data_IF_075517010141
#
_entry.id   IF_075517010141
#
_cell.length_a   1.000
_cell.length_b   1.000
_cell.length_c   1.000
_cell.angle_alpha   90.00
_cell.angle_beta   90.00
_cell.angle_gamma   90.00
#
_symmetry.space_group_name_H-M   'P 1'
#
loop_
_entity.id
_entity.type
_entity.pdbx_description
1 polymer ?
#
# COMPACT_ATOMS: atom_id res chain seq x y z
N UNK A 1 3.66 14.52 -37.56
CA UNK A 1 2.56 14.06 -36.71
C UNK A 1 3.27 12.73 -36.41
N UNK A 2 4.28 12.82 -35.09
CA UNK A 2 4.76 11.75 -34.14
C UNK A 2 3.89 10.61 -33.38
N UNK A 3 2.84 10.50 -33.22
CA UNK A 3 1.71 9.11 -32.43
C UNK A 3 0.73 9.34 -33.34
N UNK A 4 0.32 9.43 -34.49
CA UNK A 4 -0.63 9.04 -35.80
C UNK A 4 -1.75 8.83 -35.46
N UNK A 5 -2.32 9.49 -34.27
CA UNK A 5 -3.81 9.96 -33.49
C UNK A 5 -4.70 10.61 -34.33
N UNK A 6 -4.79 9.67 -35.35
CA UNK A 6 -6.28 10.79 -36.36
C UNK A 6 -7.96 11.05 -35.72
N UNK A 7 -7.75 10.74 -34.46
CA UNK A 7 -8.81 10.89 -33.84
C UNK A 7 -8.74 12.37 -33.26
N UNK A 8 -10.09 13.52 -33.61
CA UNK A 8 -10.05 14.31 -32.60
C UNK A 8 -10.99 13.63 -31.73
N UNK A 9 -10.39 14.40 -30.63
CA UNK A 9 -10.58 14.80 -28.93
C UNK A 9 -11.84 16.12 -29.02
N UNK A 10 -13.40 15.75 -28.65
CA UNK A 10 -14.39 16.68 -28.71
C UNK A 10 -14.10 17.02 -27.12
N UNK A 11 -13.32 17.98 -26.81
CA UNK A 11 -12.79 18.60 -25.64
C UNK A 11 -13.84 19.23 -25.00
N UNK A 12 -14.97 20.02 -25.64
CA UNK A 12 -16.01 21.10 -25.02
C UNK A 12 -17.06 20.28 -24.68
N UNK A 13 -17.20 18.92 -25.50
CA UNK A 13 -18.06 17.79 -24.93
C UNK A 13 -18.41 17.00 -23.99
N UNK A 14 -16.64 16.75 -23.48
CA UNK A 14 -15.93 16.23 -22.34
C UNK A 14 -16.29 17.07 -20.97
N UNK A 15 -15.78 18.44 -21.22
CA UNK A 15 -15.79 18.91 -20.05
C UNK A 15 -17.35 19.35 -19.55
N UNK A 16 -18.41 19.20 -20.03
CA UNK A 16 -19.84 18.97 -20.09
C UNK A 16 -19.88 18.13 -18.94
N UNK A 17 -19.15 17.09 -18.59
CA UNK A 17 -19.42 15.91 -17.95
C UNK A 17 -20.91 14.67 -18.31
N UNK A 18 -20.86 14.72 -19.39
CA UNK A 18 -22.39 14.05 -20.27
C UNK A 18 -21.99 12.42 -20.15
N UNK A 19 -22.70 11.79 -19.78
CA UNK A 19 -22.21 10.37 -19.41
C UNK A 19 -21.44 9.85 -21.00
N UNK A 20 -22.79 9.84 -21.69
CA UNK A 20 -22.39 9.62 -22.65
C UNK A 20 -21.44 10.07 -23.50
N UNK A 21 -20.61 11.11 -23.65
CA UNK A 21 -19.49 11.42 -24.34
C UNK A 21 -18.24 11.14 -23.79
N UNK A 22 -18.23 11.11 -22.64
CA UNK A 22 -17.17 10.65 -21.46
C UNK A 22 -16.87 8.92 -21.55
N UNK A 23 -18.12 8.39 -21.69
CA UNK A 23 -17.94 7.25 -22.05
C UNK A 23 -17.25 6.36 -23.32
N UNK A 24 -17.90 6.91 -24.34
CA UNK A 24 -17.00 6.97 -25.70
C UNK A 24 -15.49 7.46 -26.07
N UNK A 25 -15.70 8.41 -25.13
CA UNK A 25 -14.17 8.60 -25.32
C UNK A 25 -13.26 8.03 -24.28
N UNK A 26 -13.70 7.21 -23.24
CA UNK A 26 -12.74 5.93 -22.44
C UNK A 26 -12.75 4.87 -23.04
N UNK A 27 -14.24 4.31 -23.70
CA UNK A 27 -13.62 3.22 -24.65
C UNK A 27 -12.95 3.59 -25.72
N UNK A 28 -12.54 4.52 -26.21
CA UNK A 28 -11.58 4.44 -27.53
C UNK A 28 -10.28 4.59 -26.86
N UNK A 29 -10.24 5.39 -25.73
CA UNK A 29 -8.82 5.48 -25.32
C UNK A 29 -8.79 4.23 -24.80
N UNK A 30 -9.23 3.32 -24.47
CA UNK A 30 -8.66 2.00 -23.87
C UNK A 30 -8.60 0.83 -25.44
N UNK A 31 -9.57 1.32 -25.92
CA UNK A 31 -8.62 0.73 -27.16
C UNK A 31 -8.02 0.59 -27.96
N UNK A 32 -7.27 2.03 -28.36
CA UNK A 32 -6.15 2.89 -28.99
C UNK A 32 -4.96 2.63 -27.78
N UNK A 33 -5.21 2.90 -26.78
CA UNK A 33 -4.23 1.78 -25.55
C UNK A 33 -3.79 0.46 -25.88
N UNK A 34 -4.63 -0.31 -26.13
CA UNK A 34 -4.40 -2.00 -26.18
C UNK A 34 -4.20 -2.30 -27.44
N UNK A 35 -4.15 -1.63 -28.15
CA UNK A 35 -3.65 -1.69 -29.74
C UNK A 35 -2.23 -1.09 -29.75
N UNK A 36 -1.91 0.16 -29.06
CA UNK A 36 -0.32 0.52 -29.13
C UNK A 36 0.35 0.82 -27.77
N UNK A 37 -0.07 -0.02 -27.31
CA UNK A 37 0.98 -0.25 -25.71
C UNK A 37 1.53 -1.13 -26.00
N UNK A 38 3.27 -1.02 -26.17
CA UNK A 38 4.43 -2.08 -26.46
C UNK A 38 4.24 -2.75 -24.60
N UNK A 39 4.42 -4.33 -24.47
CA UNK A 39 3.89 -5.05 -23.41
C UNK A 39 5.04 -4.48 -22.30
N UNK A 40 5.57 -3.13 -21.80
CA UNK A 40 6.55 -3.14 -21.17
C UNK A 40 6.09 -1.68 -20.30
N UNK A 41 7.06 -1.73 -19.26
CA UNK A 41 6.47 -0.72 -18.26
C UNK A 41 6.55 0.58 -18.24
N UNK A 42 5.75 1.20 -17.63
CA UNK A 42 6.16 2.84 -18.22
C UNK A 42 7.19 3.53 -17.10
N UNK A 43 8.13 3.91 -17.87
CA UNK A 43 8.95 4.58 -16.71
C UNK A 43 8.83 6.08 -17.08
N UNK A 44 8.87 6.03 -16.35
CA UNK A 44 8.10 7.74 -15.71
C UNK A 44 9.25 8.86 -16.16
N UNK A 45 10.42 8.35 -15.36
CA UNK A 45 11.76 9.11 -14.92
C UNK A 45 12.60 9.26 -16.34
N UNK A 46 12.77 8.08 -17.25
CA UNK A 46 13.27 8.05 -18.42
C UNK A 46 12.42 8.68 -19.61
N UNK A 47 11.43 8.88 -19.36
CA UNK A 47 10.16 9.08 -20.54
C UNK A 47 10.22 11.12 -19.86
N UNK A 48 10.63 11.25 -18.84
CA UNK A 48 10.61 13.21 -18.86
C UNK A 48 11.80 13.45 -19.00
N UNK A 49 12.83 12.54 -19.13
CA UNK A 49 14.61 12.67 -18.88
C UNK A 49 14.80 14.06 -18.06
N UNK A 50 14.64 13.73 -16.60
CA UNK A 50 14.96 14.57 -15.74
C UNK A 50 14.63 16.24 -15.82
N UNK A 51 13.44 16.35 -16.65
CA UNK A 51 12.38 17.51 -16.11
C UNK A 51 11.74 17.70 -15.42
N UNK A 52 11.96 18.81 -14.64
CA UNK A 52 11.52 18.77 -13.37
C UNK A 52 9.97 19.48 -13.86
N UNK A 53 9.05 19.05 -12.88
CA UNK A 53 7.93 19.87 -13.30
C UNK A 53 7.60 21.07 -13.13
N UNK A 54 6.65 22.04 -14.26
CA UNK A 54 6.87 23.23 -13.75
C UNK A 54 5.49 23.64 -12.65
N UNK A 55 6.30 24.32 -11.77
CA UNK A 55 4.94 24.94 -10.48
C UNK A 55 4.29 24.87 -10.98
N UNK A 56 3.12 24.99 -10.63
CA UNK A 56 1.67 25.52 -11.23
C UNK A 56 1.55 26.61 -9.94
N UNK A 57 1.59 27.78 -10.52
CA UNK A 57 1.44 28.96 -10.34
C UNK A 57 1.00 29.47 -11.29
N UNK A 58 -0.49 30.00 -11.24
CA UNK A 58 -1.59 30.64 -12.08
C UNK A 58 -2.40 30.51 -12.92
N UNK A 59 -3.48 30.61 -12.19
CA UNK A 59 -4.78 31.16 -13.05
C UNK A 59 -5.39 31.11 -14.37
N UNK A 60 -6.46 30.53 -14.85
CA UNK A 60 -7.31 31.05 -15.56
C UNK A 60 -6.96 32.07 -17.18
N UNK A 61 -7.70 31.38 -18.24
CA UNK A 61 -7.48 31.84 -19.16
C UNK A 61 -8.66 30.93 -20.67
N UNK A 62 -9.53 30.55 -20.31
CA UNK A 62 -10.61 29.93 -21.14
C UNK A 62 -11.28 31.51 -22.48
N UNK A 63 -10.67 30.95 -23.45
CA UNK A 63 -11.75 31.72 -24.56
C UNK A 63 -12.23 30.52 -25.50
N UNK A 64 -13.44 30.43 -26.33
CA UNK A 64 -14.33 29.52 -26.44
C UNK A 64 -14.38 29.46 -28.17
N UNK A 65 -15.11 28.61 -29.30
CA UNK A 65 -16.27 28.54 -29.74
C UNK A 65 -15.45 27.45 -31.15
N UNK A 66 -16.67 26.80 -31.42
CA UNK A 66 -17.96 26.99 -32.61
C UNK A 66 -18.47 25.59 -32.43
N UNK A 67 -20.20 25.95 -32.22
CA UNK A 67 -21.37 24.78 -32.74
C UNK A 67 -21.40 23.91 -34.34
N UNK A 68 -21.45 22.79 -34.59
CA UNK A 68 -22.08 21.99 -35.68
C UNK A 68 -22.73 20.93 -35.42
N UNK A 69 -23.79 20.51 -36.05
CA UNK A 69 -25.07 20.08 -35.43
C UNK A 69 -24.96 18.53 -36.20
N UNK A 70 -25.31 17.36 -35.09
CA UNK A 70 -26.65 16.65 -35.78
C UNK A 70 -26.10 15.28 -37.00
N UNK A 71 -26.58 14.13 -36.10
CA UNK A 71 -27.97 12.80 -36.89
C UNK A 71 -27.34 11.51 -36.94
N UNK A 72 -27.63 10.69 -35.87
CA UNK A 72 -28.34 9.28 -35.87
C UNK A 72 -27.31 8.22 -36.68
N UNK A 73 -27.19 7.29 -35.78
CA UNK A 73 -27.79 5.89 -35.46
C UNK A 73 -27.08 4.82 -36.25
N UNK A 74 -26.64 3.88 -35.68
CA UNK A 74 -26.67 2.38 -35.38
C UNK A 74 -26.13 1.48 -34.63
N UNK A 75 -27.08 0.31 -35.09
CA UNK A 75 -26.18 -0.88 -34.00
C UNK A 75 -24.81 -1.84 -33.42
N UNK A 76 -24.91 -1.84 -32.08
CA UNK A 76 -24.04 -2.69 -31.27
C UNK A 76 -23.58 -4.19 -32.20
N UNK A 77 -22.67 -4.67 -32.29
CA UNK A 77 -22.43 -6.00 -32.07
C UNK A 77 -21.02 -6.31 -30.52
N UNK A 78 -22.03 -6.99 -29.71
CA UNK A 78 -21.21 -7.19 -28.68
C UNK A 78 -19.78 -8.30 -29.15
N UNK A 79 -18.78 -7.69 -28.86
CA UNK A 79 -17.52 -8.02 -29.26
C UNK A 79 -16.62 -8.92 -27.09
N UNK A 80 -16.37 -9.53 -27.08
CA UNK A 80 -16.28 -10.43 -25.66
C UNK A 80 -15.02 -9.94 -25.29
N UNK A 81 -14.74 -9.51 -24.15
CA UNK A 81 -13.62 -8.96 -23.81
C UNK A 81 -12.55 -9.85 -23.06
N UNK A 82 -10.92 -10.22 -24.04
CA UNK A 82 -10.26 -10.70 -23.76
C UNK A 82 -9.62 -9.92 -22.34
N UNK A 83 -9.72 -10.62 -21.39
CA UNK A 83 -9.38 -9.90 -19.61
C UNK A 83 -7.81 -10.32 -19.10
N UNK A 84 -6.89 -10.72 -20.39
CA UNK A 84 -6.01 -11.07 -20.20
C UNK A 84 -4.60 -10.64 -19.56
N UNK A 85 -4.27 -9.00 -19.78
CA UNK A 85 -2.69 -8.92 -20.03
C UNK A 85 -2.51 -7.54 -18.38
N UNK A 86 -3.65 -7.72 -18.03
CA UNK A 86 -3.69 -6.90 -16.27
C UNK A 86 -3.47 -8.05 -15.23
N UNK A 87 -3.96 -9.09 -15.79
CA UNK A 87 -4.10 -9.96 -14.57
C UNK A 87 -2.29 -10.51 -14.20
N UNK A 88 -1.74 -10.92 -14.90
CA UNK A 88 -0.43 -11.04 -14.42
C UNK A 88 0.61 -10.55 -13.27
N UNK A 89 0.53 -8.91 -13.51
CA UNK A 89 1.01 -8.23 -12.19
C UNK A 89 0.17 -8.36 -11.36
N UNK A 90 -0.89 -8.04 -11.18
CA UNK A 90 -1.63 -8.63 -10.11
C UNK A 90 -1.83 -10.25 -9.77
N UNK A 91 -1.84 -10.95 -10.25
CA UNK A 91 -1.78 -12.36 -9.51
C UNK A 91 0.03 -12.47 -9.11
N UNK A 92 1.33 -11.58 -9.25
CA UNK A 92 2.39 -12.04 -9.39
C UNK A 92 1.78 -11.09 -7.55
N UNK A 93 1.82 -9.93 -7.12
CA UNK A 93 1.93 -8.90 -6.11
C UNK A 93 0.85 -9.77 -5.24
N UNK A 94 -0.39 -10.48 -5.74
CA UNK A 94 -1.28 -11.33 -4.91
C UNK A 94 -0.60 -12.90 -4.05
N UNK A 95 0.01 -13.08 -5.00
CA UNK A 95 1.19 -14.42 -4.79
C UNK A 95 2.15 -13.92 -3.84
N UNK A 96 2.86 -12.67 -3.65
CA UNK A 96 3.38 -12.13 -2.63
C UNK A 96 2.97 -12.04 -1.66
N UNK A 97 1.79 -11.47 -1.57
CA UNK A 97 0.98 -10.87 -0.19
C UNK A 97 0.56 -11.65 0.81
N UNK A 98 0.35 -13.07 -0.26
CA UNK A 98 0.19 -14.60 0.23
C UNK A 98 1.16 -15.21 0.87
N UNK A 99 2.42 -15.00 0.90
CA UNK A 99 3.52 -15.56 0.67
C UNK A 99 3.89 -14.84 2.75
N UNK A 100 4.32 -13.09 2.12
CA UNK A 100 4.23 -12.54 3.24
C UNK A 100 3.45 -12.61 4.89
N UNK A 101 2.21 -13.03 4.11
CA UNK A 101 0.99 -13.18 5.07
C UNK A 101 1.60 -14.55 6.26
N UNK A 102 1.47 -15.52 5.07
CA UNK A 102 2.28 -16.57 5.91
C UNK A 102 3.72 -16.70 6.82
N UNK A 103 4.52 -15.76 6.25
CA UNK A 103 5.64 -15.46 7.08
C UNK A 103 5.82 -14.95 8.22
N UNK A 104 4.78 -13.60 8.08
CA UNK A 104 4.26 -12.97 9.34
C UNK A 104 3.74 -13.88 10.20
N UNK A 105 1.85 -14.65 10.02
CA UNK A 105 2.36 -15.91 10.89
C UNK A 105 2.87 -16.80 11.48
N UNK A 106 3.83 -17.14 10.39
CA UNK A 106 5.37 -18.10 11.92
C UNK A 106 5.97 -17.33 12.53
N UNK A 107 6.50 -16.13 11.99
CA UNK A 107 6.81 -15.37 12.67
C UNK A 107 6.10 -14.63 14.63
N UNK A 108 5.12 -14.52 14.10
CA UNK A 108 4.19 -14.05 14.99
C UNK A 108 4.08 -15.58 16.32
N UNK A 109 3.67 -16.25 15.58
CA UNK A 109 3.85 -17.83 16.70
C UNK A 109 5.53 -18.23 16.99
N UNK A 110 6.70 -17.55 16.67
CA UNK A 110 7.77 -18.05 16.96
C UNK A 110 8.24 -16.92 17.92
N UNK A 111 7.81 -15.49 17.87
CA UNK A 111 8.00 -14.08 18.65
C UNK A 111 7.12 -15.03 19.73
N UNK A 112 5.65 -15.55 19.84
CA UNK A 112 5.06 -15.68 21.01
C UNK A 112 5.54 -16.68 22.25
N UNK A 113 5.91 -18.02 21.33
CA UNK A 113 6.80 -19.00 21.80
C UNK A 113 7.84 -18.71 22.68
N UNK A 114 8.97 -17.71 22.33
CA UNK A 114 10.22 -17.17 22.70
C UNK A 114 9.16 -16.06 24.01
N UNK A 115 8.94 -15.39 23.88
CA UNK A 115 8.14 -14.63 24.61
C UNK A 115 7.84 -15.26 25.57
N UNK A 116 6.98 -16.05 25.64
CA UNK A 116 6.21 -17.15 26.93
C UNK A 116 7.31 -17.78 28.14
N UNK A 117 8.27 -18.41 26.97
CA UNK A 117 9.62 -18.85 27.82
C UNK A 117 10.10 -18.12 28.70
N UNK A 118 10.58 -16.98 28.22
CA UNK A 118 11.36 -15.80 28.64
C UNK A 118 10.45 -15.58 29.63
N UNK A 119 8.86 -15.38 29.58
CA UNK A 119 7.99 -14.68 30.92
C UNK A 119 8.27 -15.74 32.35
N UNK A 120 8.01 -17.37 31.78
CA UNK A 120 7.95 -18.44 32.42
C UNK A 120 8.97 -18.19 33.82
N UNK A 121 10.46 -18.26 32.84
CA UNK A 121 11.48 -17.85 33.72
C UNK A 121 11.71 -16.74 34.27
N UNK A 122 10.89 -15.36 33.73
CA UNK A 122 11.32 -14.51 34.80
C UNK A 122 10.02 -14.76 36.20
N UNK A 123 8.91 -15.48 36.13
CA UNK A 123 8.50 -16.28 37.11
C UNK A 123 8.90 -17.07 38.07
N UNK A 124 9.77 -17.72 37.45
CA UNK A 124 10.47 -18.43 38.37
C UNK A 124 11.47 -18.03 39.35
N UNK A 125 12.32 -16.75 38.19
CA UNK A 125 13.18 -16.09 38.79
C UNK A 125 12.69 -15.06 40.42
N UNK A 126 11.64 -14.60 40.19
CA UNK A 126 10.68 -13.63 41.21
C UNK A 126 10.24 -14.46 42.17
N UNK A 127 9.76 -15.83 41.81
CA UNK A 127 9.22 -16.84 42.85
C UNK A 127 10.57 -16.92 43.83
N UNK A 128 11.86 -17.53 43.41
CA UNK A 128 12.91 -17.95 43.92
C UNK A 128 13.45 -16.71 44.82
N UNK A 129 13.70 -15.93 44.28
CA UNK A 129 13.73 -14.34 44.93
C UNK A 129 12.97 -14.19 46.33
N UNK A 130 11.17 -14.34 46.00
CA UNK A 130 10.56 -14.42 47.43
C UNK A 130 10.50 -14.92 48.48
N UNK A 131 11.20 -16.71 47.68
CA UNK A 131 11.23 -17.57 49.00
C UNK A 131 12.34 -17.18 49.58
N UNK A 132 13.43 -16.86 48.52
CA UNK A 132 14.93 -16.43 49.56
C UNK A 132 15.48 -15.09 49.08
N UNK A 133 15.01 -14.09 49.79
CA UNK A 133 16.03 -12.23 49.37
C UNK A 133 17.41 -12.33 49.62
N UNK A 134 18.18 -13.47 49.43
CA UNK A 134 19.14 -13.10 49.81
C UNK A 134 20.16 -12.80 48.29
N UNK A 135 19.23 -13.97 47.59
CA UNK A 135 19.58 -14.26 46.40
C UNK A 135 19.47 -13.32 44.94
N UNK A 136 19.02 -11.62 45.39
CA UNK A 136 18.75 -10.66 44.96
C UNK A 136 19.37 -9.72 45.34
N UNK A 137 20.65 -10.21 46.48
CA UNK A 137 21.72 -9.43 47.04
C UNK A 137 22.79 -9.64 46.55
N UNK A 138 23.01 -10.99 45.73
CA UNK A 138 24.56 -11.51 45.05
C UNK A 138 25.00 -10.80 43.87
N UNK A 139 25.31 -9.60 43.73
CA UNK A 139 25.73 -8.90 42.58
C UNK A 139 26.09 -9.82 41.49
N UNK A 140 27.52 -10.72 41.77
CA UNK A 140 27.50 -11.78 41.16
C UNK A 140 26.97 -12.69 41.10
N UNK A 141 25.47 -13.14 41.09
CA UNK A 141 24.61 -14.51 41.38
C UNK A 141 23.97 -14.41 39.62
N UNK A 142 23.62 -16.15 39.75
CA UNK A 142 22.87 -16.05 38.84
C UNK A 142 21.37 -15.22 38.47
N UNK A 143 20.97 -14.87 39.46
CA UNK A 143 19.40 -14.19 39.43
C UNK A 143 19.81 -13.17 38.78
N UNK A 144 20.87 -11.81 39.04
CA UNK A 144 21.30 -10.81 38.33
C UNK A 144 22.00 -11.34 37.14
N UNK A 145 22.32 -12.59 36.71
CA UNK A 145 22.94 -12.03 35.36
C UNK A 145 21.72 -13.02 34.38
N UNK A 146 20.63 -13.69 35.07
CA UNK A 146 19.38 -14.10 34.08
C UNK A 146 18.60 -12.96 34.44
N UNK A 147 18.34 -11.74 35.38
CA UNK A 147 17.95 -10.16 35.17
C UNK A 147 18.28 -9.28 34.23
N UNK A 148 19.72 -9.55 33.54
CA UNK A 148 20.64 -8.62 32.97
C UNK A 148 19.93 -8.71 31.41
N UNK A 149 20.00 -9.99 31.40
CA UNK A 149 19.57 -11.02 29.97
C UNK A 149 18.12 -10.26 29.65
N UNK A 150 17.33 -10.80 30.69
CA UNK A 150 16.16 -10.27 30.15
C UNK A 150 15.36 -8.72 30.56
N UNK A 151 16.22 -7.99 31.12
CA UNK A 151 15.79 -6.64 30.72
C UNK A 151 16.80 -5.73 29.91
N UNK A 152 17.89 -6.80 29.14
CA UNK A 152 18.52 -6.10 28.25
C UNK A 152 18.04 -5.36 27.00
N UNK A 153 18.68 -4.33 26.46
CA UNK A 153 17.39 -3.29 25.53
C UNK A 153 18.63 -3.24 24.52
N UNK A 154 18.45 -4.32 23.01
CA UNK A 154 19.02 -3.57 22.32
C UNK A 154 18.85 -2.24 21.30
N UNK A 155 19.86 -1.31 20.57
CA UNK A 155 19.58 -0.20 19.92
C UNK A 155 18.39 -0.22 19.13
N UNK A 156 17.03 0.50 19.56
CA UNK A 156 15.66 0.18 18.86
C UNK A 156 14.60 -0.88 19.12
N UNK A 157 14.65 -1.21 19.80
CA UNK A 157 14.08 -1.85 20.94
C UNK A 157 13.72 -0.98 22.20
N UNK A 158 12.66 -0.10 22.26
CA UNK A 158 12.35 1.08 23.43
C UNK A 158 11.06 -0.06 23.82
N UNK A 159 11.08 -0.35 25.19
CA UNK A 159 9.55 -0.88 26.34
C UNK A 159 8.88 0.26 26.04
N UNK A 160 7.91 0.18 25.94
CA UNK A 160 7.26 1.72 26.06
C UNK A 160 6.99 2.13 27.31
N UNK A 161 7.09 2.60 27.84
CA UNK A 161 6.83 3.24 29.06
C UNK A 161 5.53 2.67 29.54
N UNK A 162 5.03 1.95 30.61
CA UNK A 162 3.89 1.78 31.07
C UNK A 162 2.90 1.86 30.82
N UNK A 163 1.99 1.03 29.85
CA UNK A 163 0.87 1.65 29.37
C UNK A 163 -0.09 1.79 30.55
N UNK A 164 -0.13 3.06 30.30
CA UNK A 164 -1.12 4.08 31.42
C UNK A 164 -2.18 2.71 31.09
N UNK A 165 -2.64 2.72 32.72
CA UNK A 165 -4.14 1.78 32.75
C UNK A 165 -4.74 2.80 31.80
N UNK A 166 -5.21 2.03 30.89
CA UNK A 166 -6.64 2.49 29.73
C UNK A 166 -7.74 2.48 30.86
N UNK A 167 -7.74 3.92 30.57
CA UNK A 167 -9.27 4.07 31.92
C UNK A 167 -10.67 3.60 30.65
N UNK A 168 -11.29 2.58 31.55
CA UNK A 168 -12.28 2.23 30.92
C UNK A 168 -13.27 3.30 30.33
N UNK A 169 -13.37 4.22 29.33
CA UNK A 169 -14.50 4.57 29.24
C UNK A 169 -15.55 3.91 27.94
N UNK A 170 -15.66 3.33 28.43
CA UNK A 170 -17.53 2.64 27.59
C UNK A 170 -18.17 4.11 27.53
N UNK A 171 -17.72 4.09 26.32
CA UNK A 171 -18.84 5.18 25.53
C UNK A 171 -19.96 4.27 24.94
N UNK A 172 -21.02 4.23 25.41
CA UNK A 172 -22.67 4.02 25.11
C UNK A 172 -23.19 3.87 23.89
#
# INVERSE_FOLDING_TARGET
MKHQIDKVIPVEALTKCKMQDNLEFLQWAKKYWDLKFPDHDYDAVARRKGGALPSSNSAAGRAPVSTGAARRGAAAPRVARTAAAGGHNMAALQAENATLKETVAGLERERDFYFSKLRDIELLIQQAVEEDPELDKAEDGLVKQFQLILYSTEEGFEIPEEAEPLDDQETF
#
